data_IF_300934568005
#
_entry.id   IF_300934568005
#
_cell.length_a   1.000
_cell.length_b   1.000
_cell.length_c   1.000
_cell.angle_alpha   90.00
_cell.angle_beta   90.00
_cell.angle_gamma   90.00
#
_symmetry.space_group_name_H-M   'P 1'
#
loop_
_entity.id
_entity.type
_entity.pdbx_description
1 polymer ?
#
# COMPACT_ATOMS: atom_id res chain seq x y z
N UNK A 1 -7.94 20.99 -10.13
CA UNK A 1 -6.86 20.18 -10.36
C UNK A 1 -7.42 18.66 -9.75
N UNK A 2 -7.16 17.60 -9.84
CA UNK A 2 -7.44 16.73 -8.98
C UNK A 2 -6.52 15.77 -8.36
N UNK A 3 -5.85 15.94 -7.20
CA UNK A 3 -4.67 15.15 -6.51
C UNK A 3 -5.11 14.02 -6.33
N UNK A 4 -4.42 12.48 -6.47
CA UNK A 4 -4.64 11.02 -6.62
C UNK A 4 -2.66 10.79 -6.07
N UNK A 5 -2.92 10.03 -5.28
CA UNK A 5 -1.65 9.37 -5.13
C UNK A 5 -1.66 8.01 -5.76
N UNK A 6 -1.14 7.66 -6.06
CA UNK A 6 -0.56 5.97 -6.89
C UNK A 6 0.86 5.60 -6.54
N UNK A 7 0.62 4.76 -5.55
CA UNK A 7 0.90 3.57 -4.70
C UNK A 7 1.59 2.35 -5.44
N UNK A 8 2.51 2.68 -5.51
CA UNK A 8 2.98 0.78 -5.62
C UNK A 8 3.31 0.36 -4.68
N UNK A 9 3.33 -1.18 -4.22
CA UNK A 9 3.21 -2.07 -3.22
C UNK A 9 4.20 -3.00 -3.18
N UNK A 10 4.85 -3.61 -2.11
CA UNK A 10 6.18 -4.82 -2.42
C UNK A 10 7.42 -4.07 -2.42
N UNK A 11 7.43 -3.13 -2.23
CA UNK A 11 8.73 -2.73 -2.79
C UNK A 11 9.62 -3.30 -1.52
N UNK A 12 11.08 -4.19 -2.14
CA UNK A 12 11.87 -5.19 -0.89
C UNK A 12 11.48 -6.48 -1.32
N UNK A 13 10.42 -6.97 -2.05
CA UNK A 13 9.59 -8.14 -2.40
C UNK A 13 11.41 -8.89 -2.67
N UNK A 14 11.62 -8.45 -4.32
CA UNK A 14 12.44 -8.16 -5.08
C UNK A 14 13.38 -7.71 -6.01
N UNK A 15 14.65 -7.71 -6.66
CA UNK A 15 15.34 -6.54 -7.36
C UNK A 15 14.38 -6.15 -8.42
N UNK A 16 13.25 -7.02 -9.19
CA UNK A 16 12.83 -6.87 -10.31
C UNK A 16 11.27 -5.70 -9.95
N UNK A 17 10.67 -6.31 -8.79
CA UNK A 17 9.65 -4.99 -8.25
C UNK A 17 10.52 -3.66 -7.98
N UNK A 18 11.63 -3.78 -7.24
CA UNK A 18 12.46 -2.79 -6.85
C UNK A 18 12.45 -1.47 -8.17
N UNK A 19 13.42 -2.30 -8.86
CA UNK A 19 13.50 -1.86 -10.23
C UNK A 19 12.64 -0.84 -10.63
N UNK A 20 11.30 -1.76 -10.57
CA UNK A 20 10.29 -1.21 -11.48
C UNK A 20 9.98 0.30 -10.77
N UNK A 21 9.72 0.00 -9.87
CA UNK A 21 9.22 0.85 -8.51
C UNK A 21 10.34 2.13 -8.29
N UNK A 22 11.52 2.04 -8.45
CA UNK A 22 12.35 3.10 -8.70
C UNK A 22 12.45 3.92 -9.80
N UNK A 23 12.18 3.44 -11.11
CA UNK A 23 12.00 3.68 -12.37
C UNK A 23 10.95 4.42 -12.19
N UNK A 24 9.46 3.81 -11.72
CA UNK A 24 8.46 4.99 -11.77
C UNK A 24 8.40 6.30 -10.97
N UNK A 25 9.18 6.16 -10.08
CA UNK A 25 9.62 7.21 -9.00
C UNK A 25 10.85 8.76 -9.09
N UNK A 26 11.61 7.97 -10.38
CA UNK A 26 12.32 8.58 -10.92
C UNK A 26 11.60 9.53 -12.06
N UNK A 27 10.56 9.16 -12.56
CA UNK A 27 9.68 9.61 -13.85
C UNK A 27 8.86 10.03 -13.49
N UNK A 28 8.63 10.65 -12.49
CA UNK A 28 7.65 10.98 -11.40
C UNK A 28 5.70 10.09 -12.36
N UNK A 29 5.93 9.04 -12.40
CA UNK A 29 4.76 7.95 -12.80
C UNK A 29 4.00 7.41 -11.65
N UNK A 30 4.57 7.52 -10.04
CA UNK A 30 3.97 7.11 -8.96
C UNK A 30 4.60 8.10 -8.05
N UNK A 31 3.57 8.30 -7.02
CA UNK A 31 3.53 9.28 -6.19
C UNK A 31 4.23 8.77 -4.31
N UNK A 32 3.82 7.03 -3.92
CA UNK A 32 4.32 6.31 -3.36
C UNK A 32 4.76 4.90 -3.32
N UNK A 33 5.41 4.86 -2.24
CA UNK A 33 6.03 3.37 -2.40
C UNK A 33 5.87 2.72 -0.90
N UNK A 34 5.12 1.02 -0.73
CA UNK A 34 5.11 0.70 0.45
C UNK A 34 6.39 -0.35 0.80
N UNK A 35 6.86 -0.09 1.74
CA UNK A 35 8.11 -1.37 2.00
C UNK A 35 7.94 -2.80 2.80
N UNK A 36 8.35 -3.49 2.43
CA UNK A 36 8.20 -5.28 3.35
C UNK A 36 9.63 -5.29 3.80
N UNK A 37 9.61 -4.71 5.05
CA UNK A 37 11.29 -4.14 6.01
C UNK A 37 11.84 -5.49 6.21
N UNK A 38 10.96 -6.93 6.91
CA UNK A 38 11.80 -7.89 6.89
C UNK A 38 12.11 -8.97 5.78
N UNK A 39 12.32 -8.57 4.70
CA UNK A 39 12.88 -8.94 3.42
C UNK A 39 14.14 -9.21 3.92
N UNK A 40 14.72 -10.67 3.03
CA UNK A 40 16.52 -10.48 3.45
C UNK A 40 17.29 -9.38 3.12
N UNK A 41 16.47 -9.05 1.57
CA UNK A 41 17.30 -7.63 0.84
C UNK A 41 17.19 -6.33 1.05
N UNK A 42 16.19 -5.76 2.26
CA UNK A 42 15.64 -4.74 2.71
C UNK A 42 17.06 -3.43 2.62
N UNK A 43 17.98 -3.85 3.29
CA UNK A 43 19.36 -2.76 3.34
C UNK A 43 19.68 -2.33 2.10
N UNK A 44 19.57 -3.38 0.83
CA UNK A 44 20.39 -2.66 -0.15
C UNK A 44 18.96 -2.13 -0.92
N UNK A 45 18.10 -2.79 -0.74
CA UNK A 45 16.56 -1.72 -1.24
C UNK A 45 16.44 -0.27 -0.69
N UNK A 46 16.28 -0.19 0.38
CA UNK A 46 16.72 1.04 1.23
C UNK A 46 17.58 2.22 0.57
N UNK A 47 19.09 1.53 0.85
CA UNK A 47 19.89 2.38 -0.04
C UNK A 47 19.75 2.94 -1.10
N UNK A 48 18.65 1.90 -2.59
CA UNK A 48 18.60 2.25 -3.99
C UNK A 48 17.34 3.39 -3.21
N UNK A 49 16.24 3.63 -2.31
CA UNK A 49 15.04 4.27 -2.07
C UNK A 49 15.45 5.61 -1.76
N UNK A 50 16.43 5.79 -0.79
CA UNK A 50 17.02 7.18 0.35
C UNK A 50 17.18 8.19 -1.19
N UNK A 51 18.04 7.95 -2.18
CA UNK A 51 18.16 8.98 -2.96
C UNK A 51 16.77 9.58 -3.53
N UNK A 52 16.02 8.83 -3.45
CA UNK A 52 14.27 9.70 -4.50
C UNK A 52 13.20 9.85 -3.33
N UNK A 53 14.06 10.20 -2.03
CA UNK A 53 13.27 11.23 -0.91
C UNK A 53 13.04 12.61 -1.51
N UNK A 54 11.29 12.28 -1.06
CA UNK A 54 10.96 14.31 -1.03
C UNK A 54 10.56 13.67 -2.69
N UNK A 55 10.54 12.87 -3.63
CA UNK A 55 9.80 12.50 -4.65
C UNK A 55 8.56 11.61 -4.74
N UNK A 56 8.47 10.46 -3.80
CA UNK A 56 7.30 10.21 -3.50
C UNK A 56 7.03 9.68 -1.93
N UNK A 57 6.28 9.57 -1.07
CA UNK A 57 6.16 8.79 -0.32
C UNK A 57 6.34 7.51 0.06
N UNK A 58 7.28 7.48 1.12
CA UNK A 58 7.65 6.10 1.42
C UNK A 58 7.21 5.28 2.90
N UNK A 59 6.32 4.43 2.50
CA UNK A 59 5.84 3.57 3.86
C UNK A 59 6.00 2.49 4.43
N UNK A 60 5.46 2.04 5.44
CA UNK A 60 5.95 0.78 6.14
C UNK A 60 4.56 -0.62 5.15
N UNK A 61 5.09 -1.30 4.46
CA UNK A 61 4.13 -2.41 4.22
C UNK A 61 3.61 -3.77 5.16
N UNK A 62 2.75 -3.34 6.41
CA UNK A 62 3.09 -4.17 7.50
C UNK A 62 3.02 -5.47 7.19
N UNK A 63 3.82 -6.38 7.21
CA UNK A 63 3.30 -7.88 6.47
C UNK A 63 2.94 -8.89 7.72
N UNK A 64 2.55 -10.01 7.83
CA UNK A 64 2.42 -10.90 8.95
C UNK A 64 2.42 -12.10 8.04
N UNK A 65 2.82 -12.55 6.79
CA UNK A 65 3.06 -13.29 6.37
C UNK A 65 3.75 -15.05 7.13
N UNK A 66 4.83 -14.42 7.43
CA UNK A 66 6.06 -15.31 8.19
C UNK A 66 5.24 -16.23 9.21
N UNK A 67 4.05 -15.43 9.75
CA UNK A 67 3.23 -15.97 11.30
C UNK A 67 2.18 -16.70 10.88
N UNK A 68 1.37 -16.58 10.02
CA UNK A 68 0.28 -16.83 9.70
C UNK A 68 -0.29 -16.46 7.83
N UNK A 69 -0.76 -17.98 7.56
CA UNK A 69 -1.71 -17.68 6.24
C UNK A 69 -3.10 -16.93 6.38
N UNK A 70 -2.72 -15.64 5.11
CA UNK A 70 -4.30 -15.04 5.44
C UNK A 70 -5.56 -15.25 5.69
N UNK A 71 -6.05 -16.52 5.77
CA UNK A 71 -6.86 -17.25 6.07
C UNK A 71 -7.07 -17.34 7.19
N UNK A 72 -5.70 -18.22 8.09
CA UNK A 72 -5.64 -18.30 9.76
C UNK A 72 -5.72 -16.84 10.20
N UNK A 73 -5.26 -15.71 9.46
CA UNK A 73 -5.01 -14.30 10.40
C UNK A 73 -6.72 -13.79 10.15
N UNK A 74 -7.41 -13.80 9.24
CA UNK A 74 -8.58 -13.53 9.13
C UNK A 74 -9.48 -14.15 10.21
N UNK A 75 -9.46 -15.45 10.24
CA UNK A 75 -10.19 -16.45 11.41
C UNK A 75 -9.88 -15.97 12.67
N UNK A 76 -9.02 -15.70 13.24
CA UNK A 76 -8.02 -15.19 14.18
C UNK A 76 -8.75 -13.65 14.68
N UNK A 77 -8.49 -12.78 13.95
CA UNK A 77 -9.51 -11.42 13.62
C UNK A 77 -10.32 -11.39 14.21
N UNK A 78 -11.42 -12.24 13.56
CA UNK A 78 -12.90 -12.73 13.81
C UNK A 78 -13.41 -13.46 15.19
N UNK A 79 -12.44 -14.37 14.94
CA UNK A 79 -12.44 -14.68 17.01
C UNK A 79 -11.97 -13.89 17.84
N UNK A 80 -11.04 -12.99 17.57
CA UNK A 80 -10.20 -12.23 18.70
C UNK A 80 -9.25 -13.08 19.15
N UNK A 81 -8.47 -14.27 18.48
CA UNK A 81 -7.45 -15.05 19.10
C UNK A 81 -5.92 -14.72 18.72
N UNK A 82 -6.12 -13.65 17.94
CA UNK A 82 -4.54 -13.49 17.66
C UNK A 82 -3.69 -12.92 19.01
N UNK A 83 -2.51 -13.17 18.94
CA UNK A 83 -1.96 -12.93 20.14
C UNK A 83 -0.85 -11.44 19.60
N UNK A 84 -2.04 -10.94 20.22
CA UNK A 84 -1.13 -9.37 19.93
C UNK A 84 0.20 -8.80 20.93
N UNK A 85 0.51 -9.33 21.73
CA UNK A 85 1.80 -8.96 21.47
C UNK A 85 2.80 -9.69 20.44
N UNK A 86 2.45 -10.86 20.49
CA UNK A 86 3.25 -11.23 18.77
C UNK A 86 3.24 -10.01 18.06
N UNK A 87 1.99 -9.84 17.46
CA UNK A 87 1.35 -8.57 16.57
C UNK A 87 2.04 -7.18 16.92
N UNK A 88 2.17 -7.17 17.76
CA UNK A 88 3.15 -5.51 18.52
C UNK A 88 4.63 -6.06 18.07
N UNK A 89 5.30 -6.95 18.75
CA UNK A 89 6.92 -7.10 18.45
C UNK A 89 7.29 -6.84 17.13
N UNK A 90 6.26 -7.72 16.31
CA UNK A 90 6.00 -7.79 15.09
C UNK A 90 6.79 -6.71 14.09
N UNK A 91 5.59 -5.61 14.51
CA UNK A 91 4.98 -4.12 13.99
C UNK A 91 6.26 -3.34 14.59
N UNK A 92 7.00 -3.45 15.39
CA UNK A 92 7.84 -3.16 15.95
C UNK A 92 9.13 -3.04 15.14
N UNK A 93 9.47 -4.33 15.56
CA UNK A 93 10.72 -4.85 14.43
C UNK A 93 10.30 -4.02 13.27
N UNK A 94 9.12 -4.13 12.31
CA UNK A 94 9.06 -3.55 10.97
C UNK A 94 9.62 -2.24 11.29
N UNK A 95 8.94 -1.63 12.05
CA UNK A 95 9.38 0.12 12.47
C UNK A 95 10.42 0.39 12.23
N UNK A 96 11.59 -0.27 13.57
CA UNK A 96 12.48 -0.35 13.72
C UNK A 96 13.72 -0.48 12.53
N UNK A 97 13.45 -2.17 11.77
CA UNK A 97 14.53 -2.04 10.33
C UNK A 97 13.80 -0.56 9.57
N UNK A 98 12.40 -0.23 9.33
CA UNK A 98 12.33 0.52 8.56
C UNK A 98 13.06 2.13 8.73
N UNK A 99 12.87 2.64 9.98
CA UNK A 99 14.02 3.67 10.80
C UNK A 99 15.26 3.48 10.97
N UNK A 100 16.07 2.64 11.11
CA UNK A 100 17.09 1.77 10.84
C UNK A 100 17.80 2.20 9.88
N UNK A 101 17.03 1.48 8.86
CA UNK A 101 18.02 2.17 7.47
C UNK A 101 17.70 3.25 6.72
N UNK A 102 16.17 3.72 6.78
CA UNK A 102 15.64 4.94 6.21
C UNK A 102 15.89 6.29 6.48
N UNK A 103 16.68 6.49 8.71
CA UNK A 103 16.92 7.28 9.43
C UNK A 103 16.01 8.19 9.19
N UNK A 104 14.90 7.75 8.70
CA UNK A 104 13.77 8.38 9.39
C UNK A 104 12.44 7.64 9.81
N UNK A 105 11.13 7.84 10.17
CA UNK A 105 9.88 7.06 10.41
C UNK A 105 9.27 6.86 8.96
N UNK A 106 8.27 6.01 8.54
CA UNK A 106 7.56 5.45 7.41
C UNK A 106 6.93 7.84 7.46
N UNK A 107 6.66 7.77 6.37
CA UNK A 107 5.53 8.46 5.68
C UNK A 107 4.26 8.10 6.00
N UNK A 108 4.21 7.06 5.73
CA UNK A 108 2.53 6.22 6.41
C UNK A 108 3.04 4.87 6.81
N UNK A 109 2.03 3.94 6.69
CA UNK A 109 1.61 2.74 7.33
C UNK A 109 0.58 1.81 6.60
N UNK A 110 0.70 0.88 5.40
CA UNK A 110 -0.56 0.25 5.45
C UNK A 110 0.22 -1.52 5.86
N UNK A 111 -0.79 -2.07 4.78
CA UNK A 111 -0.34 -3.26 5.30
C UNK A 111 -0.47 -4.27 4.01
N UNK A 112 0.49 -5.54 3.70
CA UNK A 112 0.31 -6.67 3.05
C UNK A 112 -1.24 -7.28 3.01
N UNK A 113 -1.43 -7.52 2.29
CA UNK A 113 -3.14 -8.42 1.56
C UNK A 113 -4.00 -7.27 2.86
N UNK A 114 -3.68 -5.60 3.00
CA UNK A 114 -4.35 -5.29 3.98
C UNK A 114 -4.91 -5.43 5.55
N UNK A 115 -3.71 -6.21 6.17
CA UNK A 115 -4.02 -7.06 7.36
C UNK A 115 -3.97 -6.03 8.53
N UNK A 116 -3.29 -4.66 7.78
CA UNK A 116 -3.52 -3.69 9.56
C UNK A 116 -5.20 -3.43 9.46
N UNK A 117 -5.60 -3.55 8.78
CA UNK A 117 -7.32 -3.18 8.74
C UNK A 117 -7.92 -4.03 9.23
N UNK A 118 -7.56 -5.45 10.13
CA UNK A 118 -8.45 -6.64 10.22
C UNK A 118 -8.41 -5.87 12.13
N UNK A 119 -9.81 -6.58 12.51
CA UNK A 119 -9.95 -6.56 14.10
C UNK A 119 -8.96 -7.03 14.55
N UNK A 120 -8.54 -6.52 16.07
CA UNK A 120 -7.51 -6.89 16.79
C UNK A 120 -5.97 -5.97 16.32
N UNK A 121 -5.79 -6.67 14.64
CA UNK A 121 -4.32 -6.05 14.00
C UNK A 121 -4.76 -4.40 14.19
N UNK A 122 -5.41 -3.86 13.83
CA UNK A 122 -5.66 -2.34 13.50
C UNK A 122 -6.03 -1.44 14.75
N UNK A 123 -5.96 -2.13 15.61
CA UNK A 123 -5.75 -1.88 17.40
C UNK A 123 -4.53 -1.54 17.84
N UNK A 124 -3.94 -2.96 17.32
CA UNK A 124 -2.31 -3.28 17.86
C UNK A 124 -1.34 -1.60 16.73
N UNK A 125 -1.97 -1.68 15.91
CA UNK A 125 -1.47 -0.44 14.87
C UNK A 125 -1.86 1.05 15.40
N UNK A 126 -2.74 0.75 15.79
CA UNK A 126 -3.63 2.24 16.11
C UNK A 126 -2.50 2.77 17.71
N UNK A 127 -2.75 1.90 18.42
CA UNK A 127 -1.52 2.07 19.70
C UNK A 127 -0.38 1.88 19.44
N UNK A 128 0.44 1.77 18.73
CA UNK A 128 2.07 1.68 18.47
C UNK A 128 2.47 3.25 17.50
N UNK A 129 1.28 3.29 16.48
CA UNK A 129 1.68 5.00 15.75
C UNK A 129 1.49 5.99 16.76
N UNK A 130 0.27 5.79 17.83
CA UNK A 130 0.13 6.92 18.92
C UNK A 130 1.41 6.65 19.61
N UNK A 131 1.81 5.66 20.29
CA UNK A 131 2.89 5.59 21.19
C UNK A 131 4.32 5.89 20.81
N UNK A 132 4.48 6.00 19.68
CA UNK A 132 6.18 6.03 18.60
C UNK A 132 5.96 7.26 18.05
N UNK A 133 4.98 7.82 17.29
CA UNK A 133 4.82 8.70 16.33
C UNK A 133 3.94 10.01 16.77
N UNK A 134 3.53 10.10 18.15
CA UNK A 134 2.10 11.29 18.88
C UNK A 134 2.64 12.65 17.94
N UNK A 135 3.85 12.85 17.79
CA UNK A 135 4.29 14.15 17.89
C UNK A 135 4.53 14.72 16.39
N UNK A 136 4.49 13.33 15.13
CA UNK A 136 4.70 13.52 13.96
C UNK A 136 4.70 12.24 13.37
N UNK A 137 2.73 12.26 13.18
CA UNK A 137 2.19 10.87 12.84
C UNK A 137 2.33 10.78 11.38
N UNK A 138 2.38 9.38 10.89
CA UNK A 138 2.34 9.08 9.86
C UNK A 138 0.95 9.10 9.37
N UNK A 139 0.30 8.64 7.98
CA UNK A 139 -0.82 8.96 7.14
C UNK A 139 -0.73 7.19 7.47
N UNK A 140 -2.37 6.61 7.47
CA UNK A 140 -2.36 5.69 7.18
C UNK A 140 -3.36 5.52 6.44
N UNK A 141 -3.13 4.19 5.32
CA UNK A 141 -3.81 3.80 4.47
C UNK A 141 -5.35 3.30 4.85
N UNK A 142 -6.61 3.86 4.42
CA UNK A 142 -7.78 3.67 4.75
C UNK A 142 -8.31 2.69 3.32
N UNK A 143 -7.98 0.99 3.29
CA UNK A 143 -8.86 0.34 2.38
C UNK A 143 -10.20 0.26 1.99
N UNK A 144 -10.72 1.33 1.86
CA UNK A 144 -12.02 1.66 1.69
C UNK A 144 -12.89 1.34 0.33
N UNK A 145 -12.99 -0.38 0.39
CA UNK A 145 -12.89 -0.62 -0.94
C UNK A 145 -14.63 -0.54 -1.76
N UNK A 146 -14.63 -0.26 -2.75
CA UNK A 146 -16.25 0.15 -3.58
C UNK A 146 -16.71 -1.46 -3.84
N UNK A 147 -18.37 -1.44 -3.04
CA UNK A 147 -19.05 -2.78 -3.47
C UNK A 147 -19.04 -2.91 -4.91
N UNK A 148 -18.52 -2.19 -5.99
CA UNK A 148 -18.52 -2.06 -6.97
C UNK A 148 -17.56 -2.38 -8.21
N UNK A 149 -17.82 -3.04 -8.82
CA UNK A 149 -16.20 -2.80 -9.72
C UNK A 149 -14.59 -4.07 -9.37
N UNK A 150 -15.13 -5.25 -8.63
CA UNK A 150 -14.31 -6.02 -8.84
C UNK A 150 -15.24 -7.73 -9.44
N UNK A 151 -14.18 -8.26 -9.77
CA UNK A 151 -14.55 -9.63 -10.37
C UNK A 151 -15.18 -10.49 -9.31
N UNK A 152 -15.16 -10.49 -7.97
CA UNK A 152 -15.50 -11.22 -7.03
C UNK A 152 -16.43 -10.39 -6.00
N UNK A 153 -17.59 -10.76 -5.88
CA UNK A 153 -18.36 -9.75 -4.94
C UNK A 153 -18.49 -10.18 -3.75
N UNK A 154 -18.34 -12.03 -3.64
CA UNK A 154 -17.87 -12.41 -2.23
C UNK A 154 -16.44 -12.13 -1.97
N UNK A 155 -15.44 -10.98 -2.14
CA UNK A 155 -14.36 -11.11 -1.94
C UNK A 155 -14.32 -9.87 -1.10
N UNK A 156 -15.46 -9.06 -2.18
CA UNK A 156 -15.45 -7.45 -1.78
C UNK A 156 -15.82 -7.56 -0.41
N UNK A 157 -17.03 -8.36 -0.28
CA UNK A 157 -17.58 -8.18 1.29
C UNK A 157 -17.14 -8.89 2.65
N UNK A 158 -16.87 -9.87 2.32
CA UNK A 158 -15.53 -10.32 2.89
C UNK A 158 -14.25 -9.29 3.48
N UNK A 159 -13.97 -8.39 2.36
CA UNK A 159 -13.14 -7.41 2.62
C UNK A 159 -13.18 -6.23 3.27
N UNK A 160 -14.53 -5.76 3.35
CA UNK A 160 -15.41 -4.70 3.54
C UNK A 160 -15.97 -5.23 5.18
N UNK A 161 -16.16 -6.59 5.78
CA UNK A 161 -16.79 -6.95 6.84
C UNK A 161 -15.67 -6.80 7.82
N UNK A 162 -14.09 -7.36 7.07
CA UNK A 162 -12.24 -7.29 7.57
C UNK A 162 -12.05 -5.54 8.05
N UNK A 163 -12.76 -4.51 7.30
CA UNK A 163 -12.60 -3.21 7.48
C UNK A 163 -13.34 -2.69 8.25
N UNK A 164 -14.63 -3.59 8.57
CA UNK A 164 -15.57 -2.70 9.15
C UNK A 164 -15.13 -1.83 10.59
N UNK A 165 -15.40 -0.57 10.61
CA UNK A 165 -14.91 0.13 11.78
C UNK A 165 -13.21 0.27 11.87
N UNK A 166 -12.48 0.09 11.30
CA UNK A 166 -11.40 0.61 10.94
C UNK A 166 -11.23 2.02 10.81
N UNK A 167 -11.57 2.83 9.92
CA UNK A 167 -11.84 4.12 9.82
C UNK A 167 -11.76 4.98 11.76
N UNK A 168 -12.67 4.84 11.78
CA UNK A 168 -13.47 5.31 13.21
C UNK A 168 -12.44 4.56 14.26
N UNK A 169 -11.60 3.48 14.35
CA UNK A 169 -10.66 3.24 15.41
C UNK A 169 -9.34 4.13 14.57
N UNK A 170 -9.31 4.28 14.05
CA UNK A 170 -7.72 5.53 13.57
C UNK A 170 -8.19 6.47 14.14
N UNK A 171 -9.29 7.36 13.53
CA UNK A 171 -9.75 8.45 13.90
C UNK A 171 -9.59 8.71 15.81
N UNK A 172 -10.06 7.66 16.14
CA UNK A 172 -10.60 7.80 17.64
C UNK A 172 -9.13 7.66 18.28
N UNK A 173 -8.21 6.51 18.18
CA UNK A 173 -6.85 6.49 18.57
C UNK A 173 -5.88 7.25 18.30
N UNK A 174 -5.71 8.14 17.00
CA UNK A 174 -4.37 8.51 16.15
C UNK A 174 -4.85 9.91 15.44
N UNK A 175 -3.83 10.63 15.97
CA UNK A 175 -3.94 11.89 14.53
C UNK A 175 -3.65 11.64 13.21
N UNK A 176 -3.93 10.36 12.65
CA UNK A 176 -3.15 9.96 11.29
C UNK A 176 -4.21 10.59 10.57
N UNK A 177 -3.82 11.29 9.62
CA UNK A 177 -4.73 11.28 8.09
C UNK A 177 -5.17 9.55 7.37
N UNK A 178 -5.55 9.95 6.64
CA UNK A 178 -6.84 9.01 5.53
C UNK A 178 -6.71 9.23 4.35
N UNK A 179 -6.85 8.70 3.33
CA UNK A 179 -6.76 8.63 2.01
C UNK A 179 -8.55 8.58 2.20
N UNK A 180 -9.07 9.20 1.33
CA UNK A 180 -10.58 9.74 0.79
C UNK A 180 -11.14 8.90 0.22
N UNK A 181 -10.79 7.65 -0.63
CA UNK A 181 -11.18 6.56 -1.54
C UNK A 181 -9.95 5.89 -1.70
N UNK A 182 -10.25 4.26 -2.18
CA UNK A 182 -8.97 3.28 -2.33
C UNK A 182 -9.69 2.58 -3.57
N UNK A 183 -8.60 2.28 -4.95
CA UNK A 183 -8.99 1.67 -5.88
C UNK A 183 -7.37 1.03 -5.70
N UNK A 184 -7.38 0.41 -7.24
CA UNK A 184 -6.53 -0.93 -7.53
C UNK A 184 -6.90 -2.17 -7.38
N UNK A 185 -8.06 -2.79 -6.63
CA UNK A 185 -8.53 -4.19 -6.15
C UNK A 185 -8.97 -4.71 -7.51
N UNK A 186 -8.46 -5.54 -8.17
CA UNK A 186 -8.62 -6.20 -8.98
C UNK A 186 -8.02 -7.99 -9.20
N UNK A 187 -8.14 -8.60 -10.20
CA UNK A 187 -8.18 -10.19 -10.15
C UNK A 187 -6.41 -10.10 -10.14
N UNK A 188 -5.38 -9.20 -10.27
CA UNK A 188 -4.21 -9.61 -10.67
C UNK A 188 -3.70 -10.59 -11.44
N UNK A 189 -4.67 -10.62 -12.73
CA UNK A 189 -4.93 -11.32 -13.87
C UNK A 189 -4.13 -11.03 -14.89
N UNK A 190 -2.97 -11.69 -15.66
CA UNK A 190 -2.30 -11.22 -16.94
C UNK A 190 -3.80 -11.00 -17.71
N UNK A 191 -4.90 -11.17 -18.39
CA UNK A 191 -6.00 -11.03 -19.11
C UNK A 191 -6.60 -9.93 -18.75
N UNK A 192 -6.21 -9.38 -17.48
CA UNK A 192 -6.92 -8.34 -17.22
C UNK A 192 -6.25 -7.05 -17.61
N UNK A 193 -7.13 -6.12 -18.08
CA UNK A 193 -6.70 -4.29 -18.91
C UNK A 193 -6.73 -3.94 -18.08
N UNK A 194 -5.45 -3.60 -17.39
CA UNK A 194 -4.89 -3.15 -16.44
C UNK A 194 -5.19 -1.35 -16.92
N UNK A 195 -4.56 -0.96 -18.08
CA UNK A 195 -4.88 0.30 -18.92
C UNK A 195 -6.47 0.93 -18.65
N UNK A 196 -7.34 -0.10 -19.23
CA UNK A 196 -8.65 0.55 -19.11
C UNK A 196 -9.41 0.61 -17.24
N UNK A 197 -8.71 -0.10 -16.78
CA UNK A 197 -9.30 -0.64 -15.38
C UNK A 197 -8.49 1.04 -14.61
N UNK A 198 -7.24 1.42 -14.69
CA UNK A 198 -6.47 2.44 -14.25
C UNK A 198 -7.09 4.04 -14.52
N UNK A 199 -7.60 3.94 -16.16
CA UNK A 199 -8.12 5.03 -16.12
C UNK A 199 -9.46 5.03 -15.92
N UNK A 200 -10.39 3.92 -15.46
CA UNK A 200 -11.44 4.28 -14.67
C UNK A 200 -11.73 4.26 -13.46
N UNK A 201 -10.47 4.02 -12.75
CA UNK A 201 -10.36 4.29 -11.18
C UNK A 201 -9.72 5.75 -11.34
N UNK A 202 -9.30 6.23 -11.99
CA UNK A 202 -8.43 7.36 -12.23
C UNK A 202 -9.97 8.31 -12.49
N UNK A 203 -10.80 8.40 -13.40
CA UNK A 203 -11.98 8.74 -13.88
C UNK A 203 -12.95 9.00 -12.42
N UNK A 204 -12.92 7.77 -12.01
CA UNK A 204 -14.16 8.04 -10.82
C UNK A 204 -13.35 7.98 -9.32
N UNK A 205 -12.09 7.84 -9.11
CA UNK A 205 -11.54 7.98 -7.52
C UNK A 205 -11.66 9.47 -7.20
N UNK A 206 -11.89 10.25 -6.11
CA UNK A 206 -12.29 11.10 -5.42
C UNK A 206 -10.64 12.05 -5.54
N UNK A 207 -10.89 13.40 -4.84
CA UNK A 207 -9.62 14.28 -4.51
C UNK A 207 -9.27 13.29 -3.41
N UNK A 208 -7.68 13.49 -3.45
CA UNK A 208 -6.71 12.84 -2.19
C UNK A 208 -7.11 11.22 -1.94
N UNK A 209 -7.55 10.49 -3.03
CA UNK A 209 -7.82 9.27 -3.24
C UNK A 209 -6.74 8.38 -3.29
N UNK A 210 -6.47 7.33 -3.21
CA UNK A 210 -5.61 6.43 -3.34
C UNK A 210 -5.42 5.42 -4.33
N UNK A 211 -4.70 5.00 -5.31
CA UNK A 211 -4.66 4.03 -6.59
C UNK A 211 -3.69 2.77 -5.72
N UNK A 212 -3.68 1.94 -5.44
CA UNK A 212 -2.40 0.67 -5.44
C UNK A 212 -2.53 -0.07 -6.46
N UNK A 213 -0.91 -0.05 -7.04
CA UNK A 213 -0.56 -1.06 -8.15
C UNK A 213 0.65 -1.93 -7.56
N UNK A 214 1.20 -2.58 -8.51
CA UNK A 214 1.81 -3.72 -8.19
C UNK A 214 3.04 -4.09 -8.96
N UNK A 215 3.72 -3.09 -9.59
CA UNK A 215 4.65 -3.00 -11.25
C UNK A 215 5.70 -3.70 -10.42
N UNK A 216 6.08 -4.50 -11.86
CA UNK A 216 7.71 -4.72 -11.82
C UNK A 216 7.88 -5.70 -13.40
N UNK A 217 9.40 -5.13 -13.05
CA UNK A 217 10.22 -5.45 -14.72
C UNK A 217 10.06 -7.17 -15.03
N UNK A 218 9.90 -7.41 -16.07
CA UNK A 218 10.08 -8.70 -16.40
C UNK A 218 11.46 -9.46 -15.70
N UNK A 219 10.92 -10.90 -16.08
CA UNK A 219 11.78 -11.80 -14.91
C UNK A 219 11.46 -11.68 -13.50
N UNK A 220 10.50 -11.18 -13.18
CA UNK A 220 10.21 -11.10 -11.19
C UNK A 220 10.05 -12.63 -11.32
N UNK A 221 10.24 -13.58 -10.20
CA UNK A 221 10.27 -14.86 -10.11
C UNK A 221 8.95 -14.36 -8.56
N UNK A 222 8.01 -13.41 -8.76
CA UNK A 222 7.34 -13.56 -7.63
C UNK A 222 5.53 -13.56 -8.25
N UNK A 223 4.99 -13.90 -7.11
CA UNK A 223 3.19 -13.96 -7.74
C UNK A 223 2.52 -12.93 -8.37
N UNK A 224 1.56 -13.53 -9.52
CA UNK A 224 1.41 -12.38 -10.57
C UNK A 224 2.68 -11.98 -12.02
N UNK A 225 3.83 -12.28 -11.30
CA UNK A 225 5.01 -11.66 -12.51
C UNK A 225 4.32 -10.99 -13.95
N UNK A 226 3.59 -11.83 -14.48
CA UNK A 226 3.09 -11.20 -16.28
C UNK A 226 2.18 -10.11 -15.39
N UNK A 227 1.35 -10.13 -14.67
CA UNK A 227 -0.24 -8.73 -14.42
C UNK A 227 1.03 -7.63 -13.59
N UNK A 228 2.17 -7.90 -12.89
CA UNK A 228 3.05 -6.79 -12.68
C UNK A 228 4.01 -6.11 -13.54
N UNK A 229 4.01 -6.79 -14.35
CA UNK A 229 4.79 -6.28 -15.95
C UNK A 229 3.61 -5.23 -16.49
N UNK A 230 2.44 -6.14 -16.90
CA UNK A 230 1.26 -4.99 -17.59
C UNK A 230 1.20 -3.64 -16.73
N UNK A 231 1.00 -3.85 -15.25
CA UNK A 231 1.39 -2.71 -14.41
C UNK A 231 2.07 -1.39 -14.81
N UNK A 232 3.60 -2.18 -14.75
CA UNK A 232 4.58 -1.44 -14.65
C UNK A 232 4.70 -0.49 -16.24
N UNK A 233 4.48 -1.85 -17.62
CA UNK A 233 4.50 -1.43 -19.11
C UNK A 233 3.52 -0.04 -19.01
N UNK A 234 2.20 0.03 -18.69
CA UNK A 234 0.90 1.17 -18.80
C UNK A 234 1.53 2.70 -18.06
N UNK A 235 2.20 1.97 -16.60
CA UNK A 235 2.31 3.46 -15.87
C UNK A 235 3.25 3.93 -16.33
N UNK A 236 4.52 3.47 -17.05
CA UNK A 236 5.81 3.68 -17.64
C UNK A 236 5.68 4.57 -19.11
N UNK A 237 3.94 4.06 -19.63
CA UNK A 237 3.80 4.72 -20.79
C UNK A 237 3.51 5.86 -21.11
N UNK A 238 3.60 6.91 -21.94
CA UNK A 238 3.10 8.39 -22.69
C UNK A 238 1.64 7.95 -22.60
N UNK A 239 0.56 7.39 -22.83
CA UNK A 239 -0.54 7.02 -22.09
C UNK A 239 -0.69 7.53 -21.20
N UNK A 240 -0.24 6.78 -20.47
CA UNK A 240 -0.46 7.40 -18.73
C UNK A 240 -0.58 8.81 -18.47
N UNK A 241 1.00 9.21 -18.81
CA UNK A 241 1.42 10.70 -18.67
C UNK A 241 -0.28 11.64 -19.66
N UNK A 242 -0.32 11.21 -20.66
CA UNK A 242 -1.02 11.98 -21.34
C UNK A 242 -2.83 11.74 -20.54
N UNK A 243 -2.87 10.75 -20.41
CA UNK A 243 -3.83 10.26 -19.73
C UNK A 243 -4.32 11.68 -18.22
N UNK A 244 -3.31 11.65 -17.26
CA UNK A 244 -3.18 12.45 -16.75
C UNK A 244 -3.55 13.76 -17.07
N UNK A 245 -2.97 14.16 -17.81
CA UNK A 245 -2.48 15.68 -18.11
C UNK A 245 -4.18 16.01 -18.58
N UNK A 246 -4.55 15.44 -19.39
CA UNK A 246 -6.12 15.19 -20.43
C UNK A 246 -6.96 15.09 -19.47
N UNK A 247 -7.22 14.76 -18.18
CA UNK A 247 -8.27 14.46 -17.06
C UNK A 247 -7.66 15.63 -16.10
N UNK A 248 -6.67 16.69 -16.33
CA UNK A 248 -5.59 17.41 -15.10
C UNK A 248 -5.76 16.98 -13.57
N UNK A 249 -5.24 15.79 -13.72
CA UNK A 249 -4.53 14.96 -12.72
C UNK A 249 -3.31 15.08 -12.29
N UNK A 250 -2.80 15.28 -10.91
CA UNK A 250 -1.55 15.56 -10.49
C UNK A 250 -1.38 14.19 -9.20
N UNK A 251 -0.29 14.18 -9.48
CA UNK A 251 0.06 13.44 -8.41
C UNK A 251 0.56 13.78 -7.17
N UNK A 252 -0.24 13.10 -5.79
CA UNK A 252 0.59 13.59 -4.67
C UNK A 252 0.60 12.25 -3.61
N UNK A 253 1.93 13.23 -2.95
CA UNK A 253 2.93 12.46 -1.81
C UNK A 253 2.06 11.65 -0.03
N UNK A 254 0.71 12.49 -0.02
CA UNK A 254 -0.17 12.50 1.38
C UNK A 254 -1.19 12.75 1.01
N UNK A 255 -2.36 12.46 1.68
CA UNK A 255 -4.04 12.51 2.26
C UNK A 255 -3.71 14.28 2.44
N UNK A 256 -4.74 15.02 2.65
CA UNK A 256 -4.83 16.40 3.00
C UNK A 256 -5.71 16.11 4.30
#
# INVERSE_FOLDING_TARGET
MKQVIVCADDYGMSAEVDAAILELIENSRISATSCMTLMPDWSQSATQLKPLEGKAAFGLHFDLGEFASLGRLMLGAVTRTLNTEQLTSTLKKQLDRFEDEMNHRPDYLDGHQHVHAFPVVRDVVAKELRQRYDQDMPWVRNPCVPLSGHDSALKAVVIKGMNAGFKSTIQSETKAALNSDFAGLYSISEKADFAGMMEGWLDKISDNGLIMCHPAIQGATVDHGLARVNEYDYLMSERYQEYLQANHISLAKSPK
#
